data_IF_481975890396
#
_entry.id   IF_481975890396
#
_cell.length_a   1.000
_cell.length_b   1.000
_cell.length_c   1.000
_cell.angle_alpha   90.00
_cell.angle_beta   90.00
_cell.angle_gamma   90.00
#
_symmetry.space_group_name_H-M   'P 1'
#
loop_
_entity.id
_entity.type
_entity.pdbx_description
1 polymer ?
#
# COMPACT_ATOMS: atom_id res chain seq x y z
N UNK A 1 18.32 -18.48 -1.29
CA UNK A 1 18.97 -18.20 0.14
C UNK A 1 17.55 -18.33 0.82
N UNK A 2 17.35 -18.92 2.01
CA UNK A 2 16.10 -18.74 2.90
C UNK A 2 15.69 -17.82 4.01
N UNK A 3 14.66 -16.84 4.12
CA UNK A 3 14.78 -15.99 5.23
C UNK A 3 13.99 -16.60 6.16
N UNK A 4 14.02 -16.19 7.57
CA UNK A 4 13.10 -16.31 8.18
C UNK A 4 12.09 -15.23 8.21
N UNK A 5 10.61 -14.38 8.24
CA UNK A 5 10.15 -13.64 7.44
C UNK A 5 8.92 -13.34 8.27
N UNK A 6 9.15 -12.24 9.30
CA UNK A 6 8.36 -11.80 10.54
C UNK A 6 7.42 -10.34 10.27
N UNK A 7 6.22 -10.86 9.68
CA UNK A 7 5.76 -9.85 9.80
C UNK A 7 4.03 -9.58 10.77
N UNK A 8 3.73 -8.77 11.11
CA UNK A 8 2.15 -8.21 11.70
C UNK A 8 1.09 -8.73 11.02
N UNK A 9 1.25 -8.90 9.47
CA UNK A 9 0.27 -9.60 8.93
C UNK A 9 -0.59 -10.38 9.43
N UNK A 10 -1.84 -10.80 8.70
CA UNK A 10 -2.35 -12.23 8.77
C UNK A 10 -2.34 -12.86 7.62
N UNK A 11 -2.08 -14.31 7.23
CA UNK A 11 -2.03 -15.20 6.30
C UNK A 11 -3.75 -15.92 6.12
N UNK A 12 -4.02 -16.13 4.66
CA UNK A 12 -3.79 -15.30 3.82
C UNK A 12 -3.62 -13.76 3.78
N UNK A 13 -2.97 -13.47 3.19
CA UNK A 13 -2.50 -11.56 3.33
C UNK A 13 -3.01 -10.99 1.97
N UNK A 14 -4.02 -9.74 2.16
CA UNK A 14 -4.17 -9.27 0.80
C UNK A 14 -3.14 -7.96 0.65
N UNK A 15 -2.19 -8.00 1.69
CA UNK A 15 -1.13 -7.15 1.57
C UNK A 15 -0.08 -7.51 -0.13
N UNK A 16 -0.07 -6.49 -1.29
CA UNK A 16 0.65 -7.26 -2.43
C UNK A 16 1.91 -7.28 -2.32
N UNK A 17 2.17 -6.44 -1.51
CA UNK A 17 3.99 -6.58 -1.42
C UNK A 17 4.29 -7.81 -0.37
N UNK A 18 3.47 -8.37 -0.05
CA UNK A 18 3.63 -9.52 1.02
C UNK A 18 3.16 -11.03 0.21
N UNK A 19 1.98 -10.93 -0.51
CA UNK A 19 1.74 -12.38 -1.30
C UNK A 19 2.14 -12.35 -2.37
N UNK A 20 2.00 -11.09 -3.06
CA UNK A 20 2.89 -11.20 -4.25
C UNK A 20 4.32 -10.93 -4.46
N UNK A 21 5.08 -9.97 -3.59
CA UNK A 21 6.78 -10.22 -3.81
C UNK A 21 7.16 -11.09 -2.97
N UNK A 22 6.91 -11.54 -1.72
CA UNK A 22 7.40 -12.94 -0.57
C UNK A 22 6.63 -13.95 -1.48
N UNK A 23 5.22 -14.10 -1.47
CA UNK A 23 4.75 -15.13 -1.89
C UNK A 23 4.90 -15.64 -2.63
N UNK A 24 5.30 -15.04 -4.24
CA UNK A 24 5.18 -15.56 -5.73
C UNK A 24 6.07 -15.30 -6.41
N UNK A 25 7.33 -14.29 -6.17
CA UNK A 25 7.90 -13.90 -7.23
C UNK A 25 9.19 -14.20 -6.71
N UNK A 26 9.88 -13.34 -5.70
CA UNK A 26 11.11 -13.78 -5.11
C UNK A 26 11.25 -15.52 -4.92
N UNK A 27 10.64 -16.20 -4.55
CA UNK A 27 11.17 -17.52 -4.74
C UNK A 27 11.43 -18.35 -6.32
N UNK A 28 10.80 -17.27 -7.42
CA UNK A 28 11.55 -17.43 -8.86
C UNK A 28 12.98 -17.12 -8.74
N UNK A 29 13.59 -16.23 -8.14
CA UNK A 29 14.85 -15.63 -7.91
C UNK A 29 15.31 -16.35 -7.34
N UNK A 30 15.05 -17.42 -6.29
CA UNK A 30 15.63 -18.21 -5.03
C UNK A 30 16.12 -17.64 -3.94
N UNK A 31 14.89 -16.09 -3.54
CA UNK A 31 14.79 -16.36 -2.22
C UNK A 31 13.81 -16.72 -1.69
N UNK A 32 13.29 -17.59 -0.98
CA UNK A 32 12.59 -17.96 -0.36
C UNK A 32 12.15 -17.67 1.24
N UNK A 33 11.46 -18.26 1.54
CA UNK A 33 10.62 -17.74 3.00
C UNK A 33 9.86 -17.84 3.95
N UNK A 34 9.74 -18.80 4.71
CA UNK A 34 9.24 -18.96 5.79
C UNK A 34 8.55 -17.73 6.88
N UNK A 35 7.07 -17.73 6.38
CA UNK A 35 6.85 -16.76 6.95
C UNK A 35 6.21 -16.70 8.90
N UNK A 36 6.27 -16.10 9.29
CA UNK A 36 5.91 -16.26 10.69
C UNK A 36 4.70 -14.75 11.09
N UNK A 37 3.29 -15.11 10.98
CA UNK A 37 2.70 -13.84 11.24
C UNK A 37 1.28 -14.44 11.60
N UNK A 38 0.25 -13.87 12.08
CA UNK A 38 -1.30 -14.36 12.08
C UNK A 38 -1.27 -14.99 11.18
N UNK A 39 -3.13 -15.88 11.50
CA UNK A 39 -4.02 -16.59 10.90
C UNK A 39 -4.92 -15.77 11.07
N UNK A 40 -5.57 -15.40 9.37
CA UNK A 40 -6.62 -14.30 9.03
C UNK A 40 -7.98 -14.91 9.89
N UNK A 41 -8.68 -14.64 10.65
CA UNK A 41 -9.72 -15.30 11.19
C UNK A 41 -10.89 -15.62 9.98
N UNK A 42 -11.25 -16.40 10.73
CA UNK A 42 -12.27 -16.99 9.63
C UNK A 42 -11.81 -18.08 8.73
N UNK A 43 -10.30 -18.43 8.56
CA UNK A 43 -9.46 -19.13 7.63
C UNK A 43 -9.14 -20.11 8.20
N UNK A 44 -9.87 -21.52 8.55
CA UNK A 44 -9.25 -22.60 9.05
C UNK A 44 -8.83 -23.35 8.04
N UNK A 45 -8.45 -23.52 6.94
CA UNK A 45 -7.94 -23.89 5.47
C UNK A 45 -6.40 -23.64 6.16
N UNK A 46 -5.36 -25.01 5.17
CA UNK A 46 -4.12 -25.11 4.94
C UNK A 46 -3.76 -23.47 4.01
N UNK A 47 -2.78 -22.69 4.66
CA UNK A 47 -2.26 -21.67 4.08
C UNK A 47 -1.23 -21.77 3.16
N UNK A 48 -1.58 -21.86 2.05
CA UNK A 48 -0.49 -22.15 0.94
C UNK A 48 0.46 -21.26 0.80
N UNK A 49 1.62 -21.31 0.86
CA UNK A 49 2.21 -20.03 0.93
C UNK A 49 3.88 -20.67 0.07
N UNK A 50 3.57 -20.49 -1.37
CA UNK A 50 4.74 -20.77 -2.28
C UNK A 50 6.57 -20.63 -1.92
N UNK A 51 6.96 -19.97 -0.96
CA UNK A 51 8.02 -19.05 -0.53
C UNK A 51 8.29 -20.07 0.83
N UNK A 52 7.98 -20.77 0.98
CA UNK A 52 8.43 -21.64 2.15
C UNK A 52 7.37 -22.41 2.86
N UNK A 53 7.29 -22.36 4.87
CA UNK A 53 6.19 -22.64 5.82
C UNK A 53 6.30 -21.48 6.28
N UNK A 54 4.76 -21.74 6.67
CA UNK A 54 3.85 -20.90 7.25
C UNK A 54 3.81 -21.02 8.52
N UNK A 55 4.64 -20.21 9.56
CA UNK A 55 4.40 -20.45 11.42
C UNK A 55 3.15 -19.73 11.83
N UNK A 56 2.11 -20.00 11.93
CA UNK A 56 0.83 -18.98 12.12
C UNK A 56 0.23 -19.29 13.41
N UNK A 57 -0.38 -17.86 13.98
CA UNK A 57 -0.31 -17.99 15.55
C UNK A 57 -2.08 -17.66 15.36
N UNK A 58 -2.67 -17.95 16.01
CA UNK A 58 -4.55 -17.69 16.32
C UNK A 58 -4.65 -16.33 16.96
N UNK A 59 -5.00 -14.70 16.37
CA UNK A 59 -4.92 -13.90 16.74
C UNK A 59 -6.38 -12.87 17.11
N UNK A 60 -7.26 -14.22 17.30
CA UNK A 60 -8.47 -13.96 17.64
C UNK A 60 -8.47 -12.68 19.29
N UNK A 61 -9.27 -12.05 19.39
CA UNK A 61 -9.27 -11.14 20.91
C UNK A 61 -9.42 -10.06 20.06
N UNK A 62 -9.15 -9.01 20.96
CA UNK A 62 -8.88 -7.27 21.24
C UNK A 62 -7.67 -7.11 20.79
N UNK A 63 -7.41 -5.65 20.99
CA UNK A 63 -5.82 -5.82 19.57
C UNK A 63 -5.01 -5.75 21.06
N UNK A 64 -5.27 -5.65 21.98
CA UNK A 64 -4.09 -5.50 23.16
C UNK A 64 -3.46 -7.10 22.91
N UNK A 65 -4.08 -7.98 22.74
CA UNK A 65 -3.98 -9.57 23.25
C UNK A 65 -3.75 -9.96 21.67
N UNK A 66 -3.82 -9.56 20.40
CA UNK A 66 -3.80 -9.64 19.23
C UNK A 66 -2.02 -8.90 19.37
N UNK A 67 -2.03 -8.22 19.84
CA UNK A 67 0.06 -7.88 19.74
C UNK A 67 0.36 -8.43 20.81
N UNK A 68 -0.13 -8.96 21.75
CA UNK A 68 1.03 -10.10 22.84
C UNK A 68 1.20 -11.33 21.98
N UNK A 69 0.03 -11.65 22.09
CA UNK A 69 0.11 -13.41 21.03
C UNK A 69 1.26 -13.04 19.71
N UNK A 70 0.81 -11.74 18.99
CA UNK A 70 2.24 -11.97 17.77
C UNK A 70 3.02 -11.52 17.74
N UNK A 71 3.87 -10.64 19.50
CA UNK A 71 4.87 -10.46 19.73
C UNK A 71 5.48 -11.69 20.43
N UNK A 72 5.01 -12.67 20.83
CA UNK A 72 5.52 -13.69 21.85
C UNK A 72 5.69 -15.05 20.70
N UNK A 73 4.39 -14.80 19.67
CA UNK A 73 4.71 -16.14 18.89
C UNK A 73 6.11 -15.73 18.04
N UNK A 74 6.30 -14.36 17.56
CA UNK A 74 7.42 -14.08 16.99
C UNK A 74 8.80 -14.15 17.68
N UNK A 75 8.87 -13.90 18.88
CA UNK A 75 9.92 -14.30 20.11
C UNK A 75 10.32 -16.09 19.86
N UNK A 76 8.67 -16.62 19.76
CA UNK A 76 9.01 -18.25 20.33
C UNK A 76 9.85 -18.66 18.98
N UNK A 77 9.67 -18.20 17.46
CA UNK A 77 10.08 -18.36 16.04
C UNK A 77 11.36 -17.82 16.33
N UNK A 78 11.65 -16.99 16.43
CA UNK A 78 13.48 -16.11 16.60
C UNK A 78 14.19 -17.15 17.61
N UNK A 79 13.67 -18.12 18.67
CA UNK A 79 14.67 -18.68 19.56
C UNK A 79 14.44 -20.39 18.54
N UNK A 80 13.57 -20.66 17.89
CA UNK A 80 13.77 -21.82 17.34
C UNK A 80 14.96 -21.94 16.21
N UNK A 81 14.84 -20.60 15.94
CA UNK A 81 15.85 -20.05 14.24
C UNK A 81 16.97 -20.49 14.41
N UNK A 82 17.91 -21.18 13.61
CA UNK A 82 19.11 -21.75 13.66
C UNK A 82 20.02 -21.36 12.49
N UNK A 83 21.28 -21.20 11.78
CA UNK A 83 21.94 -21.47 10.76
C UNK A 83 21.94 -22.16 9.99
N UNK A 84 21.18 -23.18 10.40
CA UNK A 84 21.30 -24.69 9.29
C UNK A 84 19.89 -24.33 8.85
N UNK A 85 18.73 -23.68 9.18
CA UNK A 85 17.71 -23.26 8.03
C UNK A 85 17.58 -22.33 7.57
N UNK A 86 18.01 -20.93 8.06
CA UNK A 86 17.94 -19.89 7.23
C UNK A 86 19.38 -19.08 7.62
N UNK A 87 19.43 -17.89 6.13
CA UNK A 87 20.36 -17.26 5.87
C UNK A 87 20.48 -15.96 6.34
N UNK A 88 19.34 -15.25 6.79
CA UNK A 88 19.11 -13.99 7.92
C UNK A 88 17.56 -14.01 8.30
N UNK A 89 17.64 -13.28 8.87
CA UNK A 89 16.16 -12.94 9.84
C UNK A 89 15.72 -11.41 9.37
N UNK A 90 14.30 -11.25 8.92
CA UNK A 90 14.14 -10.06 8.47
C UNK A 90 12.95 -9.53 8.94
N UNK A 91 12.13 -8.66 9.55
CA UNK A 91 11.55 -8.23 10.52
C UNK A 91 10.75 -7.24 9.37
N UNK A 92 8.58 -6.91 9.50
CA UNK A 92 8.80 -6.18 8.74
C UNK A 92 7.70 -5.27 9.49
N UNK A 93 7.58 -4.17 9.58
CA UNK A 93 6.84 -3.42 10.11
C UNK A 93 6.74 -3.22 12.22
N UNK A 94 7.65 -3.99 12.65
CA UNK A 94 7.41 -4.44 14.11
C UNK A 94 8.30 -4.13 15.14
N UNK A 95 8.55 -2.84 15.26
CA UNK A 95 9.55 -1.97 15.94
C UNK A 95 10.26 -2.87 17.26
N UNK A 96 9.40 -3.37 18.72
CA UNK A 96 9.16 -3.95 19.71
C UNK A 96 9.99 -5.31 19.07
N UNK A 97 9.80 -6.40 17.87
CA UNK A 97 10.00 -7.46 17.89
C UNK A 97 11.21 -7.71 17.02
N UNK A 98 11.31 -6.29 15.96
CA UNK A 98 12.60 -6.16 15.42
C UNK A 98 13.97 -5.95 16.41
N UNK A 99 13.41 -4.96 17.26
CA UNK A 99 14.68 -5.25 18.56
C UNK A 99 15.11 -6.60 19.00
N UNK A 100 13.99 -7.63 19.42
CA UNK A 100 14.38 -8.81 19.70
C UNK A 100 14.95 -9.70 18.68
N UNK A 101 14.27 -9.49 17.12
CA UNK A 101 15.30 -10.14 16.04
C UNK A 101 16.47 -9.68 15.72
N UNK A 102 16.93 -8.84 16.03
CA UNK A 102 18.43 -7.91 16.07
C UNK A 102 18.90 -8.52 16.86
N UNK A 103 18.75 -8.51 18.27
CA UNK A 103 19.74 -9.56 19.00
C UNK A 103 19.63 -11.12 18.83
N UNK A 104 18.24 -11.51 18.75
CA UNK A 104 18.51 -13.00 18.38
C UNK A 104 19.34 -13.16 17.05
N UNK A 105 19.39 -12.40 16.08
CA UNK A 105 20.20 -12.45 14.70
C UNK A 105 21.93 -12.16 14.87
N UNK A 106 22.42 -11.07 16.55
CA UNK A 106 23.60 -11.23 16.74
C UNK A 106 23.97 -12.60 17.70
N UNK A 107 23.03 -12.87 18.38
CA UNK A 107 23.49 -13.95 19.11
C UNK A 107 23.83 -15.27 18.18
N UNK A 108 22.78 -15.68 16.64
CA UNK A 108 23.24 -16.73 16.05
C UNK A 108 24.14 -16.23 15.08
N UNK A 109 24.67 -15.01 15.16
CA UNK A 109 25.91 -14.87 14.00
C UNK A 109 24.60 -14.68 12.75
N UNK A 110 23.77 -14.45 12.51
CA UNK A 110 22.59 -13.99 11.15
C UNK A 110 22.46 -12.49 10.93
N UNK A 111 22.50 -12.20 9.59
CA UNK A 111 22.55 -10.84 8.93
C UNK A 111 21.19 -10.99 9.42
N UNK A 112 20.46 -9.44 9.61
CA UNK A 112 19.48 -8.75 10.57
C UNK A 112 19.07 -8.40 9.37
N UNK A 113 17.44 -7.90 8.55
CA UNK A 113 16.90 -7.01 7.82
C UNK A 113 15.75 -6.67 8.46
N UNK A 114 15.40 -4.81 8.04
CA UNK A 114 14.46 -4.22 9.09
C UNK A 114 13.56 -4.30 6.99
N UNK A 115 12.65 -4.17 7.18
CA UNK A 115 11.61 -3.79 6.29
C UNK A 115 10.57 -2.51 7.04
N UNK A 116 10.83 -1.56 6.12
CA UNK A 116 9.83 -0.22 6.61
C UNK A 116 9.16 -0.15 5.92
N UNK A 117 7.82 -0.68 5.47
CA UNK A 117 6.77 -0.33 4.70
C UNK A 117 5.64 1.09 5.14
N UNK A 118 6.10 1.31 6.31
CA UNK A 118 4.76 2.56 6.67
C UNK A 118 5.75 2.66 8.35
N UNK A 119 6.15 4.62 8.56
CA UNK A 119 6.70 4.62 9.62
C UNK A 119 5.41 4.41 11.05
N UNK A 120 5.48 3.15 11.10
CA UNK A 120 4.46 2.61 11.99
C UNK A 120 4.42 3.55 13.66
N UNK A 121 5.79 4.23 14.04
CA UNK A 121 5.92 4.81 15.32
C UNK A 121 4.81 6.04 15.22
N UNK A 122 5.03 6.58 14.10
CA UNK A 122 4.54 8.13 14.07
C UNK A 122 2.94 7.93 13.69
N UNK A 123 2.22 6.61 12.84
CA UNK A 123 1.28 6.78 12.92
C UNK A 123 0.59 6.34 13.95
N UNK A 124 1.14 5.14 14.72
CA UNK A 124 0.64 4.95 16.29
C UNK A 124 0.23 6.72 16.89
N UNK A 125 1.10 7.24 17.16
CA UNK A 125 1.55 8.60 17.73
C UNK A 125 -0.20 9.81 17.18
N UNK A 126 0.29 9.55 15.98
CA UNK A 126 -0.80 10.51 15.09
C UNK A 126 -2.35 9.67 15.34
N UNK A 127 -2.47 8.60 15.24
CA UNK A 127 -3.61 8.11 15.76
C UNK A 127 -4.28 8.50 17.48
N UNK A 128 -3.22 8.52 18.29
CA UNK A 128 -3.51 8.56 19.43
C UNK A 128 -3.51 10.20 19.59
N UNK A 129 -3.33 11.17 18.78
CA UNK A 129 -3.86 12.76 19.03
C UNK A 129 -4.92 12.51 18.06
N UNK A 130 -5.46 12.31 17.13
CA UNK A 130 -6.80 12.13 16.71
C UNK A 130 -7.89 11.71 17.25
N UNK A 131 -7.74 10.60 18.13
CA UNK A 131 -8.99 9.88 18.96
C UNK A 131 -8.85 10.54 20.46
N UNK A 132 -8.00 11.57 20.56
CA UNK A 132 -7.97 12.39 21.92
C UNK A 132 -8.02 11.91 23.59
N UNK A 133 -8.16 12.13 24.27
CA UNK A 133 -8.63 11.30 25.95
C UNK A 133 -10.18 11.29 25.90
N UNK A 134 -10.99 12.02 24.60
CA UNK A 134 -12.52 12.12 24.95
C UNK A 134 -12.63 10.71 24.32
N UNK A 135 -11.99 9.74 23.80
CA UNK A 135 -12.10 8.65 23.16
C UNK A 135 -12.23 7.26 24.61
N UNK A 136 -11.24 7.66 25.32
CA UNK A 136 -10.90 7.41 26.16
C UNK A 136 -9.41 7.03 26.94
N UNK A 137 -8.71 6.96 28.29
CA UNK A 137 -7.73 6.99 28.56
C UNK A 137 -6.81 5.69 27.44
N UNK A 138 -7.35 4.62 28.48
CA UNK A 138 -6.75 3.32 27.10
C UNK A 138 -6.53 3.60 26.11
N UNK A 139 -7.78 3.86 25.13
CA UNK A 139 -7.51 3.99 23.33
C UNK A 139 -6.84 5.23 23.31
N UNK A 140 -5.91 6.10 23.98
CA UNK A 140 -5.06 6.83 23.97
C UNK A 140 -3.94 6.88 24.38
N UNK A 141 -4.00 6.30 25.78
CA UNK A 141 -2.69 6.02 26.27
C UNK A 141 -1.59 4.41 24.92
N UNK A 142 -2.24 3.37 24.61
CA UNK A 142 -1.91 2.63 24.30
C UNK A 142 -1.39 2.83 22.71
N UNK A 143 -1.57 3.16 22.02
CA UNK A 143 -0.92 4.15 20.86
C UNK A 143 0.02 5.17 21.27
N UNK A 144 -0.02 5.94 22.18
CA UNK A 144 0.84 6.75 22.50
C UNK A 144 1.97 6.03 23.09
N UNK A 145 1.83 5.30 23.88
CA UNK A 145 3.40 4.39 24.71
C UNK A 145 3.85 3.83 23.53
N UNK A 146 3.14 2.93 23.28
CA UNK A 146 3.55 1.95 21.96
C UNK A 146 4.04 2.87 20.44
N UNK A 147 3.56 4.05 20.64
CA UNK A 147 4.62 4.82 19.42
C UNK A 147 6.08 5.62 19.95
N UNK A 148 5.81 6.14 20.79
CA UNK A 148 7.07 6.53 21.94
C UNK A 148 7.94 5.26 22.29
N UNK A 149 7.52 3.74 22.42
CA UNK A 149 8.73 2.93 22.51
C UNK A 149 9.15 2.57 21.33
N UNK A 150 8.06 2.20 20.53
CA UNK A 150 8.67 1.84 19.23
C UNK A 150 9.49 2.82 18.22
N UNK A 151 9.25 4.25 18.21
CA UNK A 151 10.36 5.07 17.87
C UNK A 151 11.72 5.29 18.74
N UNK A 152 11.58 5.01 19.62
CA UNK A 152 13.06 5.04 20.36
C UNK A 152 13.73 3.72 20.09
N UNK A 153 12.85 2.25 19.62
CA UNK A 153 13.62 1.27 19.69
C UNK A 153 14.14 1.19 17.71
N UNK A 154 13.43 2.04 16.80
CA UNK A 154 13.28 2.16 15.74
C UNK A 154 14.42 2.65 15.37
N UNK A 155 14.39 4.46 15.41
CA UNK A 155 15.57 4.90 15.11
C UNK A 155 16.57 5.36 15.86
N UNK A 156 16.61 4.83 17.60
CA UNK A 156 17.77 4.66 18.04
C UNK A 156 18.59 3.43 17.76
N UNK A 157 17.97 1.86 17.76
CA UNK A 157 18.51 1.01 17.68
C UNK A 157 18.15 -0.25 16.56
N UNK A 158 17.25 0.05 16.31
CA UNK A 158 16.99 -0.84 14.58
C UNK A 158 17.82 -0.08 13.67
N UNK A 159 17.21 0.42 13.14
CA UNK A 159 17.89 1.06 11.74
C UNK A 159 19.00 1.41 11.27
N UNK A 160 19.89 1.82 12.80
CA UNK A 160 21.50 1.82 12.89
C UNK A 160 22.25 0.55 12.91
N UNK A 161 21.81 -0.41 12.80
CA UNK A 161 22.11 -2.02 13.52
C UNK A 161 21.78 -2.69 12.94
N UNK A 162 20.94 -2.68 11.76
CA UNK A 162 20.24 -3.82 10.60
C UNK A 162 21.33 -3.80 9.73
N UNK A 163 21.55 -4.77 9.39
CA UNK A 163 22.40 -4.88 8.25
C UNK A 163 22.20 -3.96 7.04
N UNK A 164 20.90 -4.62 6.65
CA UNK A 164 20.33 -3.73 5.53
C UNK A 164 18.74 -3.42 5.96
N UNK A 165 18.46 -2.48 5.08
CA UNK A 165 17.06 -1.81 5.87
C UNK A 165 16.14 -1.66 4.28
N UNK A 166 15.21 -2.53 4.13
CA UNK A 166 14.15 -1.84 2.94
C UNK A 166 13.10 -1.32 3.75
N UNK A 167 13.31 0.28 2.44
CA UNK A 167 12.21 1.17 3.08
C UNK A 167 10.96 1.37 1.62
N UNK A 168 10.16 1.87 1.86
CA UNK A 168 9.01 1.81 0.86
C UNK A 168 8.73 2.71 -0.68
N UNK A 169 9.62 3.61 -0.66
CA UNK A 169 10.29 4.60 -1.10
C UNK A 169 11.58 5.25 -1.22
N UNK A 170 11.68 5.89 -2.34
CA UNK A 170 12.92 7.11 -2.19
C UNK A 170 12.90 8.07 -1.36
N UNK A 171 11.65 8.35 -1.44
CA UNK A 171 11.87 9.25 0.01
C UNK A 171 11.53 9.13 1.15
N UNK A 172 10.91 7.96 1.87
CA UNK A 172 11.66 7.51 2.84
C UNK A 172 12.91 6.96 3.12
N UNK A 173 13.97 6.65 2.01
CA UNK A 173 14.97 6.19 2.29
C UNK A 173 15.98 7.82 2.65
N UNK A 174 15.41 9.18 2.13
CA UNK A 174 15.90 10.37 2.46
C UNK A 174 15.45 10.71 3.78
N UNK A 175 14.46 10.81 4.47
CA UNK A 175 13.66 10.86 5.47
C UNK A 175 14.27 10.23 6.31
N UNK A 176 14.85 8.64 6.25
CA UNK A 176 15.83 8.12 7.17
C UNK A 176 16.88 8.38 7.46
N UNK A 177 17.77 8.58 5.91
CA UNK A 177 19.14 9.47 6.01
C UNK A 177 19.68 10.55 6.71
N UNK A 178 18.00 11.59 6.66
CA UNK A 178 18.13 12.69 7.79
C UNK A 178 18.13 12.25 9.21
N UNK A 179 18.02 11.40 10.02
CA UNK A 179 18.05 10.55 10.60
C UNK A 179 19.15 10.15 10.96
N UNK A 180 20.21 10.14 9.78
CA UNK A 180 21.08 9.39 10.38
C UNK A 180 21.40 7.91 10.16
N UNK A 181 20.86 7.48 9.61
CA UNK A 181 20.73 6.27 8.72
C UNK A 181 21.43 6.47 7.90
N UNK A 182 22.74 5.22 7.61
CA UNK A 182 23.80 5.06 6.15
C UNK A 182 23.01 4.72 5.00
N UNK A 183 22.58 5.46 3.89
CA UNK A 183 21.94 5.43 2.45
C UNK A 183 22.17 4.26 1.96
N UNK A 184 23.53 3.99 2.29
CA UNK A 184 24.08 2.33 1.48
C UNK A 184 23.90 1.45 1.88
N UNK A 185 23.15 1.50 2.88
CA UNK A 185 22.52 0.29 3.90
C UNK A 185 21.05 0.30 3.41
N UNK A 186 20.39 1.20 3.12
CA UNK A 186 18.89 1.36 2.45
C UNK A 186 18.83 0.92 0.66
N UNK A 187 18.10 -0.20 0.79
CA UNK A 187 16.89 0.19 -0.60
C UNK A 187 15.42 0.35 -0.65
N UNK A 188 15.20 1.24 -1.20
CA UNK A 188 14.02 1.56 -1.72
C UNK A 188 13.15 0.61 -2.53
N UNK A 189 12.20 -0.56 -1.88
CA UNK A 189 11.06 -1.26 -2.43
C UNK A 189 9.96 -0.64 -2.84
N UNK A 190 9.49 -0.41 -3.83
CA UNK A 190 8.35 0.44 -4.41
C UNK A 190 7.41 -0.44 -4.33
N UNK A 191 6.44 -0.24 -4.37
CA UNK A 191 5.18 -0.84 -4.77
C UNK A 191 4.68 -1.52 -6.02
N UNK A 192 5.06 -2.30 -6.64
CA UNK A 192 4.25 -3.44 -7.43
C UNK A 192 2.74 -3.77 -8.27
N UNK A 193 2.59 -3.95 -9.44
CA UNK A 193 1.14 -4.62 -9.68
C UNK A 193 2.12 -6.26 -9.78
N UNK A 194 1.04 -7.23 -9.64
CA UNK A 194 0.87 -8.59 -10.31
C UNK A 194 0.54 -8.44 -11.54
N UNK A 195 1.38 -8.33 -12.71
CA UNK A 195 0.86 -8.10 -13.95
C UNK A 195 0.08 -9.56 -14.63
N UNK A 196 0.41 -10.98 -13.73
CA UNK A 196 0.03 -12.13 -14.03
C UNK A 196 -1.38 -12.20 -13.87
N UNK A 197 -2.26 -11.22 -12.72
CA UNK A 197 -3.29 -11.25 -12.30
C UNK A 197 -3.95 -9.90 -13.22
N UNK A 198 -3.43 -9.26 -13.64
CA UNK A 198 -3.81 -7.81 -14.71
C UNK A 198 -3.28 -8.87 -15.95
N UNK A 199 -4.39 -9.22 -16.63
CA UNK A 199 -4.32 -10.05 -18.13
C UNK A 199 -5.63 -9.21 -18.68
N UNK A 200 -5.22 -8.21 -19.32
CA UNK A 200 -6.59 -7.36 -20.06
C UNK A 200 -7.16 -8.22 -20.90
N UNK A 201 -7.44 -9.47 -21.52
CA UNK A 201 -7.68 -9.74 -22.27
C UNK A 201 -9.02 -10.84 -21.43
N UNK A 202 -8.27 -10.89 -20.55
CA UNK A 202 -9.40 -12.02 -19.11
C UNK A 202 -10.11 -10.80 -18.11
N UNK A 203 -9.91 -9.60 -18.53
CA UNK A 203 -10.63 -8.74 -17.38
C UNK A 203 -11.26 -7.64 -18.33
N UNK A 204 -12.71 -8.16 -18.60
CA UNK A 204 -13.52 -6.91 -19.30
C UNK A 204 -13.91 -6.10 -18.32
N UNK A 205 -14.38 -4.41 -19.06
CA UNK A 205 -15.07 -3.20 -18.14
C UNK A 205 -16.26 -3.88 -17.63
N UNK A 206 -16.45 -3.47 -16.66
CA UNK A 206 -17.55 -3.93 -15.74
C UNK A 206 -19.22 -3.58 -16.07
N UNK A 207 -19.35 -4.45 -16.57
CA UNK A 207 -21.31 -4.08 -17.36
C UNK A 207 -22.11 -4.19 -16.28
N UNK A 208 -21.95 -2.73 -16.06
CA UNK A 208 -23.76 -1.90 -15.45
C UNK A 208 -23.90 -1.33 -16.14
N UNK A 209 -25.74 -1.25 -16.21
CA UNK A 209 -26.14 -0.33 -16.83
C UNK A 209 -26.13 0.60 -16.54
N UNK A 210 -25.77 1.36 -15.15
CA UNK A 210 -26.00 2.42 -14.85
C UNK A 210 -24.14 3.45 -15.19
N UNK A 211 -23.50 2.68 -15.82
CA UNK A 211 -22.28 3.55 -16.61
C UNK A 211 -22.65 3.45 -18.18
N UNK A 212 -24.03 2.93 -18.22
CA UNK A 212 -23.89 3.39 -20.36
C UNK A 212 -24.28 4.34 -20.05
N UNK A 213 -23.89 5.22 -21.19
CA UNK A 213 -23.65 6.54 -21.76
C UNK A 213 -22.90 7.90 -20.93
N UNK A 214 -22.79 7.47 -19.93
CA UNK A 214 -21.59 8.20 -18.97
C UNK A 214 -20.20 8.22 -19.51
N UNK A 215 -19.51 9.59 -18.87
CA UNK A 215 -18.16 9.65 -18.91
C UNK A 215 -17.36 9.20 -17.35
N UNK A 216 -16.78 8.11 -17.57
CA UNK A 216 -16.43 7.65 -16.57
C UNK A 216 -15.27 7.67 -15.61
N UNK A 217 -15.21 8.48 -14.72
CA UNK A 217 -14.08 8.60 -13.43
C UNK A 217 -14.02 7.97 -12.45
N UNK A 218 -12.98 7.41 -12.35
CA UNK A 218 -13.47 6.26 -11.58
C UNK A 218 -12.00 6.52 -9.97
N UNK A 219 -12.58 5.84 -9.32
CA UNK A 219 -11.30 5.75 -7.78
C UNK A 219 -11.72 4.85 -7.04
N UNK A 220 -10.60 3.78 -6.88
CA UNK A 220 -10.47 2.80 -6.31
C UNK A 220 -9.57 2.53 -5.18
N UNK A 221 -10.53 2.04 -3.88
CA UNK A 221 -9.25 2.38 -2.16
C UNK A 221 -10.75 3.08 -1.39
N UNK A 222 -10.31 2.16 -0.27
CA UNK A 222 -11.13 2.65 1.21
C UNK A 222 -11.18 4.47 1.04
N UNK A 223 -12.53 4.39 1.75
CA UNK A 223 -12.82 5.78 2.04
C UNK A 223 -13.11 6.56 2.88
N UNK A 224 -11.65 5.99 3.80
CA UNK A 224 -11.61 6.71 5.56
C UNK A 224 -10.86 7.47 5.35
N UNK A 225 -11.66 8.12 6.46
CA UNK A 225 -11.40 9.79 6.74
C UNK A 225 -9.54 10.25 6.31
N UNK A 226 -8.66 9.51 7.05
CA UNK A 226 -7.14 10.06 6.05
C UNK A 226 -6.96 10.07 4.86
N UNK A 227 -7.91 9.52 3.81
CA UNK A 227 -7.71 9.64 2.39
C UNK A 227 -8.44 10.58 1.91
N UNK A 228 -9.35 11.45 2.77
CA UNK A 228 -9.58 12.73 2.49
C UNK A 228 -10.52 12.91 0.93
N UNK A 229 -11.24 12.21 0.22
CA UNK A 229 -11.66 11.50 -1.02
C UNK A 229 -12.73 13.04 -1.05
N UNK A 230 -12.74 13.51 -0.13
CA UNK A 230 -14.26 14.94 -0.86
C UNK A 230 -13.55 15.73 -1.57
N UNK A 231 -12.21 16.29 -1.99
CA UNK A 231 -12.06 16.82 -2.98
C UNK A 231 -12.74 16.75 -4.22
N UNK A 232 -12.65 15.44 -4.78
CA UNK A 232 -13.32 14.58 -5.90
C UNK A 232 -15.18 15.12 -5.65
N UNK A 233 -15.24 14.95 -4.87
CA UNK A 233 -17.11 15.97 -5.05
C UNK A 233 -17.15 17.77 -5.59
N UNK A 234 -15.81 18.64 -5.38
CA UNK A 234 -15.98 19.65 -6.00
C UNK A 234 -15.11 19.48 -7.25
N UNK A 235 -14.45 18.48 -7.52
CA UNK A 235 -13.56 18.20 -8.90
C UNK A 235 -15.21 17.91 -9.74
N UNK A 236 -15.86 16.72 -9.26
CA UNK A 236 -16.71 16.44 -10.28
C UNK A 236 -17.60 17.74 -10.52
N UNK A 237 -18.51 18.17 -9.54
CA UNK A 237 -18.81 19.73 -9.65
C UNK A 237 -18.45 20.83 -10.71
N UNK A 238 -17.62 20.54 -11.53
CA UNK A 238 -16.60 21.59 -11.80
C UNK A 238 -16.72 21.08 -13.31
N UNK A 239 -16.20 19.45 -12.98
CA UNK A 239 -15.82 18.37 -14.64
C UNK A 239 -17.92 18.53 -14.98
N UNK A 240 -18.48 18.94 -14.37
CA UNK A 240 -20.21 18.68 -15.02
C UNK A 240 -20.13 19.81 -15.30
N UNK A 241 -20.23 20.34 -15.21
CA UNK A 241 -20.37 22.12 -16.07
C UNK A 241 -20.05 22.20 -17.60
N UNK A 242 -18.97 21.27 -18.08
CA UNK A 242 -18.44 20.80 -19.40
C UNK A 242 -19.04 19.99 -19.55
N UNK A 243 -19.01 18.77 -18.90
CA UNK A 243 -19.35 16.98 -19.43
C UNK A 243 -20.24 17.18 -18.31
N UNK A 244 -21.87 17.25 -18.53
CA UNK A 244 -22.89 16.97 -17.91
C UNK A 244 -22.92 15.16 -17.58
N UNK A 245 -23.01 14.74 -18.71
CA UNK A 245 -22.78 13.19 -18.13
C UNK A 245 -21.69 12.48 -17.39
N UNK A 246 -20.90 12.97 -16.59
CA UNK A 246 -19.97 12.71 -16.32
C UNK A 246 -20.30 12.30 -14.75
N UNK A 247 -19.59 10.75 -14.55
CA UNK A 247 -19.85 10.05 -12.82
C UNK A 247 -18.56 9.71 -12.78
N UNK A 248 -18.79 9.69 -11.36
CA UNK A 248 -17.77 9.96 -10.75
C UNK A 248 -18.12 8.19 -9.97
N UNK A 249 -17.25 6.67 -9.79
CA UNK A 249 -17.30 5.46 -9.65
C UNK A 249 -16.32 5.56 -8.14
N UNK A 250 -16.74 5.75 -6.91
CA UNK A 250 -16.30 5.25 -6.13
C UNK A 250 -15.95 3.74 -5.89
N UNK A 251 -14.99 3.28 -5.81
CA UNK A 251 -14.65 1.45 -6.12
C UNK A 251 -14.31 1.65 -4.27
N UNK A 252 -14.65 0.87 -4.02
CA UNK A 252 -14.52 0.24 -2.31
C UNK A 252 -15.12 1.41 -1.36
N UNK A 253 -15.32 0.87 0.03
CA UNK A 253 -15.64 1.94 1.00
C UNK A 253 -14.99 2.04 2.05
N UNK A 254 -16.02 2.25 3.20
CA UNK A 254 -15.63 2.37 4.56
C UNK A 254 -15.93 1.96 5.54
N UNK A 255 -15.54 1.22 6.82
CA UNK A 255 -16.17 0.60 7.42
C UNK A 255 -16.20 1.78 9.00
N UNK A 256 -16.45 2.52 8.78
CA UNK A 256 -17.23 4.25 9.65
C UNK A 256 -18.17 4.50 9.06
N UNK A 257 -19.59 4.15 9.50
CA UNK A 257 -20.96 4.21 8.72
C UNK A 257 -21.21 5.59 9.05
N UNK A 258 -20.65 6.72 10.39
CA UNK A 258 -20.37 7.87 10.36
C UNK A 258 -19.70 8.73 8.97
N UNK A 259 -18.94 8.32 9.02
CA UNK A 259 -18.22 8.83 7.90
C UNK A 259 -18.47 8.69 5.88
N UNK A 260 -19.06 7.51 6.56
CA UNK A 260 -19.78 7.42 5.10
C UNK A 260 -21.48 8.00 4.89
N UNK A 261 -21.72 8.39 5.81
CA UNK A 261 -22.93 9.41 5.65
C UNK A 261 -22.49 10.57 5.78
N UNK A 262 -21.27 10.92 6.23
CA UNK A 262 -20.79 12.26 6.07
C UNK A 262 -20.42 12.41 4.69
N UNK A 263 -19.73 11.43 3.66
CA UNK A 263 -19.36 11.90 2.51
C UNK A 263 -20.20 12.04 1.94
N UNK A 264 -21.24 10.92 1.93
CA UNK A 264 -22.49 11.27 0.91
C UNK A 264 -23.34 12.86 1.19
N UNK A 265 -23.12 13.37 2.57
CA UNK A 265 -23.62 14.93 2.58
C UNK A 265 -22.60 15.83 1.94
N UNK A 266 -21.54 15.20 1.77
CA UNK A 266 -20.63 16.31 1.42
C UNK A 266 -20.88 16.20 -0.34
N UNK A 267 -20.71 15.42 -0.93
CA UNK A 267 -21.72 14.93 -2.21
C UNK A 267 -22.79 15.89 -2.64
N UNK A 268 -23.55 15.63 -1.67
CA UNK A 268 -25.35 16.57 -1.74
C UNK A 268 -24.89 17.63 -1.73
N UNK A 269 -23.94 18.39 -0.63
CA UNK A 269 -23.70 19.94 -0.53
C UNK A 269 -22.98 20.45 -1.86
N UNK A 270 -21.87 19.60 -2.55
CA UNK A 270 -21.64 19.84 -3.61
C UNK A 270 -22.52 19.88 -5.02
N UNK A 271 -23.37 18.83 -4.96
CA UNK A 271 -24.98 19.38 -5.83
C UNK A 271 -24.17 18.12 -7.15
N UNK A 272 -23.66 17.23 -6.48
CA UNK A 272 -23.29 15.86 -7.33
C UNK A 272 -23.65 14.74 -6.57
N UNK A 273 -24.45 14.65 -5.72
CA UNK A 273 -24.71 12.90 -5.55
C UNK A 273 -25.98 12.17 -6.69
N UNK A 274 -26.22 12.99 -7.34
CA UNK A 274 -26.91 11.90 -8.46
C UNK A 274 -25.74 11.46 -9.27
N UNK A 275 -24.84 11.86 -9.57
CA UNK A 275 -23.67 11.75 -10.44
C UNK A 275 -22.57 10.61 -9.66
N UNK A 276 -22.67 10.27 -8.24
CA UNK A 276 -21.56 9.69 -7.50
C UNK A 276 -22.19 8.27 -7.40
N UNK A 277 -21.86 7.07 -8.54
CA UNK A 277 -21.69 5.59 -8.27
C UNK A 277 -20.60 5.35 -6.68
N UNK A 278 -21.49 4.87 -6.05
CA UNK A 278 -21.02 3.92 -4.86
C UNK A 278 -21.28 2.45 -4.97
N UNK A 279 -20.12 1.86 -5.09
CA UNK A 279 -20.46 0.23 -5.19
C UNK A 279 -20.22 -0.68 -4.14
N UNK A 280 -19.54 0.08 -2.82
CA UNK A 280 -19.29 -0.77 -1.87
C UNK A 280 -18.17 -1.22 -2.06
N UNK A 281 -18.09 -2.41 -1.25
CA UNK A 281 -16.80 -3.67 -0.58
C UNK A 281 -17.09 -4.45 -1.90
N UNK A 282 -16.04 -4.34 -2.81
CA UNK A 282 -15.99 -5.40 -3.90
C UNK A 282 -14.55 -6.28 -4.36
N UNK A 283 -14.66 -7.71 -4.18
CA UNK A 283 -13.42 -8.67 -5.16
C UNK A 283 -12.64 -7.42 -5.92
N UNK A 284 -11.37 -7.59 -5.73
CA UNK A 284 -10.31 -6.81 -6.26
C UNK A 284 -10.55 -6.66 -8.04
N UNK A 285 -10.71 -8.46 -8.40
CA UNK A 285 -10.92 -8.44 -9.95
C UNK A 285 -12.48 -7.63 -10.53
N UNK A 286 -13.49 -7.24 -9.08
CA UNK A 286 -14.49 -7.01 -10.18
C UNK A 286 -14.08 -5.04 -9.78
N UNK A 287 -13.26 -4.51 -9.13
CA UNK A 287 -12.62 -3.57 -8.62
C UNK A 287 -12.10 -3.15 -9.81
N UNK A 288 -11.32 -3.80 -10.44
CA UNK A 288 -10.52 -3.54 -11.87
C UNK A 288 -11.52 -3.35 -12.66
N UNK A 289 -12.40 -4.06 -13.17
CA UNK A 289 -13.60 -3.83 -14.48
C UNK A 289 -13.93 -2.47 -14.41
N UNK A 290 -14.65 -2.64 -13.06
CA UNK A 290 -15.10 -0.85 -13.49
C UNK A 290 -13.81 0.20 -13.17
N UNK A 291 -13.06 0.08 -12.88
CA UNK A 291 -11.47 1.01 -13.50
C UNK A 291 -11.66 0.91 -14.82
N UNK A 292 -11.35 -0.14 -15.24
CA UNK A 292 -11.17 -0.53 -17.15
C UNK A 292 -12.30 0.28 -17.53
N UNK A 293 -13.62 0.08 -16.87
CA UNK A 293 -14.67 1.18 -17.41
C UNK A 293 -14.20 2.35 -17.68
N UNK A 294 -13.71 3.26 -17.06
CA UNK A 294 -13.11 4.97 -16.57
C UNK A 294 -12.16 5.40 -17.86
N UNK A 295 -12.87 6.14 -18.28
CA UNK A 295 -11.89 7.18 -19.22
C UNK A 295 -10.92 8.06 -18.36
N UNK A 296 -10.74 8.12 -16.94
CA UNK A 296 -9.72 8.85 -16.21
C UNK A 296 -9.81 7.90 -14.80
N UNK A 297 -8.66 7.75 -14.49
CA UNK A 297 -8.37 7.14 -13.08
C UNK A 297 -8.02 8.16 -11.94
N UNK A 298 -8.55 8.44 -10.93
CA UNK A 298 -8.59 9.55 -9.76
C UNK A 298 -7.25 8.69 -8.67
N UNK A 299 -6.21 9.57 -8.27
CA UNK A 299 -5.41 9.12 -6.97
C UNK A 299 -4.77 10.33 -6.20
N UNK A 300 -6.09 10.92 -5.71
CA UNK A 300 -6.08 11.61 -4.44
C UNK A 300 -5.14 11.33 -3.62
N UNK A 301 -4.27 11.84 -2.72
CA UNK A 301 -3.64 11.81 -1.20
C UNK A 301 -2.66 13.01 -1.05
N UNK A 302 -3.35 12.73 0.02
CA UNK A 302 -3.00 14.47 0.82
C UNK A 302 -1.57 14.54 1.21
N UNK A 303 -0.76 15.46 1.25
CA UNK A 303 0.27 15.74 1.78
C UNK A 303 0.47 15.70 2.73
N UNK A 304 1.13 14.88 3.05
CA UNK A 304 1.97 14.74 4.71
C UNK A 304 3.35 14.00 4.91
N UNK A 305 4.23 14.11 6.06
CA UNK A 305 5.35 12.95 5.90
C UNK A 305 4.78 11.66 6.34
N UNK A 306 4.02 11.27 6.96
CA UNK A 306 3.26 9.63 6.62
C UNK A 306 2.75 9.69 5.33
N UNK A 307 2.19 10.26 4.56
CA UNK A 307 1.53 9.47 3.11
C UNK A 307 2.44 9.89 2.32
N UNK A 308 3.31 11.09 2.13
CA UNK A 308 4.85 11.17 1.02
C UNK A 308 5.70 10.32 1.21
N UNK A 309 5.66 9.65 2.19
CA UNK A 309 7.02 8.50 2.44
C UNK A 309 6.39 7.41 1.98
N UNK A 310 5.30 7.15 1.81
CA UNK A 310 4.62 5.74 0.80
C UNK A 310 5.14 5.97 -0.47
N UNK A 311 4.88 4.35 -1.19
CA UNK A 311 4.32 4.25 -2.60
C UNK A 311 3.20 3.67 -2.76
N UNK A 312 1.92 4.19 -3.28
CA UNK A 312 1.06 4.23 -3.60
C UNK A 312 1.01 3.08 -4.70
N UNK A 313 -0.22 1.98 -4.15
CA UNK A 313 -0.51 1.00 -5.81
C UNK A 313 -1.00 1.32 -6.51
N UNK A 314 -2.49 2.57 -6.82
CA UNK A 314 -3.01 2.84 -7.33
C UNK A 314 -3.24 3.41 -8.62
N UNK A 315 -1.97 4.09 -8.73
CA UNK A 315 -1.19 4.66 -10.04
C UNK A 315 -1.18 3.74 -11.09
N UNK A 316 0.01 3.03 -10.48
CA UNK A 316 0.74 1.68 -10.85
C UNK A 316 -0.62 0.70 -11.33
N UNK A 317 -1.34 0.69 -10.70
CA UNK A 317 -2.56 -0.35 -10.72
C UNK A 317 -3.29 0.24 -12.13
N UNK A 318 -4.07 1.47 -11.90
CA UNK A 318 -4.41 2.00 -13.29
C UNK A 318 -3.93 2.16 -14.37
N UNK A 319 -2.37 2.71 -13.95
CA UNK A 319 -1.11 2.45 -15.90
C UNK A 319 -1.95 0.56 -16.05
N UNK A 320 -1.25 -0.23 -15.00
CA UNK A 320 -1.32 -1.79 -15.73
C UNK A 320 -2.37 -1.88 -16.88
N UNK A 321 -4.24 -1.62 -15.88
CA UNK A 321 -5.38 -0.99 -16.53
C UNK A 321 -5.54 -0.74 -17.94
N UNK A 322 -4.54 0.64 -18.26
CA UNK A 322 -4.67 0.92 -19.47
C UNK A 322 -5.37 2.34 -19.39
N UNK A 323 -5.70 2.99 -18.17
CA UNK A 323 -6.11 3.61 -17.88
C UNK A 323 -5.46 5.02 -17.43
N UNK A 324 -5.50 6.38 -18.28
CA UNK A 324 -4.87 7.46 -17.72
C UNK A 324 -5.08 8.20 -16.54
N UNK A 325 -4.39 8.79 -15.93
CA UNK A 325 -4.18 8.95 -14.08
C UNK A 325 -4.48 9.88 -14.26
N UNK A 326 -5.14 11.02 -13.11
CA UNK A 326 -5.03 12.08 -12.55
C UNK A 326 -4.74 11.48 -11.33
N UNK A 327 -3.41 12.23 -10.71
CA UNK A 327 -2.68 12.10 -9.74
C UNK A 327 -2.71 13.32 -8.79
N UNK A 328 -2.28 13.66 -7.34
CA UNK A 328 -1.43 15.11 -7.25
C UNK A 328 0.01 14.85 -6.82
N UNK A 329 0.61 16.04 -6.43
CA UNK A 329 2.26 15.71 -6.50
C UNK A 329 2.79 15.06 -5.01
N UNK A 330 1.97 13.96 -4.75
CA UNK A 330 2.57 12.71 -3.80
C UNK A 330 4.13 12.49 -4.53
N UNK A 331 5.07 12.28 -3.91
CA UNK A 331 6.57 11.99 -4.46
C UNK A 331 6.69 10.70 -5.64
N UNK A 332 6.13 9.87 -4.87
CA UNK A 332 5.90 8.07 -5.97
C UNK A 332 5.37 8.89 -7.14
N UNK A 333 3.67 9.44 -6.53
CA UNK A 333 2.71 9.05 -7.73
C UNK A 333 3.69 10.13 -9.40
N UNK A 334 3.90 11.46 -8.72
CA UNK A 334 4.53 12.55 -9.47
C UNK A 334 5.71 11.79 -10.30
N UNK A 335 7.02 10.81 -9.77
CA UNK A 335 7.73 10.23 -10.04
C UNK A 335 7.15 8.97 -11.19
N UNK A 336 6.14 8.36 -10.68
CA UNK A 336 5.29 7.34 -12.02
C UNK A 336 4.65 8.30 -13.67
N UNK A 337 3.72 9.46 -13.44
CA UNK A 337 3.49 10.15 -13.72
C UNK A 337 4.27 10.74 -14.88
N UNK A 338 5.48 11.25 -14.43
CA UNK A 338 6.23 12.03 -15.18
C UNK A 338 7.16 10.96 -15.83
N UNK A 339 7.40 9.75 -15.54
CA UNK A 339 8.45 8.71 -16.55
C UNK A 339 7.85 8.12 -17.10
N UNK A 340 5.98 7.71 -16.77
CA UNK A 340 5.49 7.36 -17.70
C UNK A 340 4.90 7.95 -18.71
N UNK A 341 4.89 9.37 -18.89
CA UNK A 341 3.56 10.12 -19.36
C UNK A 341 2.31 9.73 -19.24
N UNK A 342 1.76 8.99 -18.60
CA UNK A 342 -0.08 8.20 -18.81
C UNK A 342 -0.78 8.99 -17.87
N UNK A 343 -0.99 10.24 -17.59
CA UNK A 343 -1.51 11.01 -16.80
C UNK A 343 -1.04 12.19 -16.25
N UNK A 344 -1.73 13.07 -15.67
CA UNK A 344 -1.86 13.95 -15.24
C UNK A 344 -1.41 14.66 -13.78
N UNK A 345 -0.25 15.07 -12.92
CA UNK A 345 0.37 15.15 -11.94
C UNK A 345 -0.02 16.84 -11.67
N UNK A 346 -0.83 16.82 -10.53
CA UNK A 346 -1.62 18.60 -10.37
C UNK A 346 -1.28 18.65 -8.96
N UNK A 347 -1.43 20.15 -7.87
CA UNK A 347 -1.71 20.20 -6.85
C UNK A 347 -2.80 19.47 -6.00
N UNK A 348 -2.95 19.21 -5.37
CA UNK A 348 -4.59 18.52 -4.37
C UNK A 348 -5.04 19.84 -3.55
N UNK A 349 -5.93 19.93 -4.69
CA UNK A 349 -7.07 20.62 -5.25
C UNK A 349 -8.37 20.21 -5.82
N UNK A 350 -9.53 20.48 -5.73
CA UNK A 350 -10.38 19.75 -6.69
C UNK A 350 -10.47 21.08 -7.46
N UNK A 351 -10.21 21.46 -7.79
CA UNK A 351 -10.26 22.39 -8.98
C UNK A 351 -8.70 21.93 -10.10
N UNK A 352 -7.48 21.81 -9.51
CA UNK A 352 -6.37 21.29 -10.15
C UNK A 352 -7.26 20.09 -11.30
N UNK A 353 -7.56 19.11 -9.56
CA UNK A 353 -8.26 17.98 -10.33
C UNK A 353 -9.17 17.60 -11.78
N UNK A 354 -10.08 18.90 -11.80
CA UNK A 354 -11.00 19.08 -12.38
C UNK A 354 -10.21 19.74 -13.90
N UNK A 355 -9.44 20.23 -13.54
CA UNK A 355 -9.10 21.05 -15.28
C UNK A 355 -7.84 19.81 -15.71
N UNK A 356 -7.36 19.10 -14.93
CA UNK A 356 -6.90 17.38 -15.34
C UNK A 356 -7.75 16.89 -16.22
N UNK A 357 -8.60 16.44 -14.91
CA UNK A 357 -9.56 15.50 -15.78
C UNK A 357 -10.38 16.06 -16.89
N UNK A 358 -10.69 17.34 -17.12
CA UNK A 358 -10.92 17.31 -18.77
C UNK A 358 -10.19 17.47 -19.33
N UNK A 359 -8.85 17.64 -19.64
CA UNK A 359 -7.84 17.32 -20.31
C UNK A 359 -7.94 16.30 -20.48
N UNK A 360 -7.81 15.14 -19.98
CA UNK A 360 -7.69 13.86 -20.61
C UNK A 360 -9.20 13.61 -20.92
N UNK A 361 -10.28 14.02 -20.53
CA UNK A 361 -11.39 13.55 -21.45
C UNK A 361 -11.37 14.55 -22.58
N UNK A 362 -10.69 15.46 -23.00
CA UNK A 362 -11.06 15.90 -24.20
C UNK A 362 -9.93 15.56 -25.51
N UNK A 363 -8.90 14.77 -24.57
CA UNK A 363 -7.57 13.91 -25.29
C UNK A 363 -8.59 13.43 -26.53
N UNK A 364 -7.84 12.92 -28.14
CA UNK A 364 -8.45 11.55 -28.91
C UNK A 364 -7.38 10.64 -28.34
N UNK A 365 -8.35 9.70 -28.56
CA UNK A 365 -7.12 8.29 -28.34
C UNK A 365 -6.27 8.55 -29.51
N UNK A 366 -4.98 8.75 -28.79
CA UNK A 366 -3.51 8.09 -30.07
C UNK A 366 -3.41 6.96 -29.81
N UNK A 367 -2.86 5.81 -31.14
CA UNK A 367 -1.97 4.77 -30.96
C UNK A 367 -0.80 5.19 -30.27
N UNK A 368 -0.20 4.31 -29.35
CA UNK A 368 1.16 4.36 -28.65
C UNK A 368 0.54 5.86 -27.48
N UNK A 369 -0.29 6.44 -27.03
CA UNK A 369 -0.84 6.97 -26.50
C UNK A 369 -0.99 6.77 -24.76
N UNK A 370 -1.45 7.41 -23.57
CA UNK A 370 -1.12 7.46 -22.10
C UNK A 370 -1.43 6.29 -21.70
N UNK A 371 -2.27 5.28 -22.53
CA UNK A 371 -3.04 4.27 -22.16
C UNK A 371 -1.73 2.89 -22.28
N UNK A 372 -1.33 3.12 -23.08
CA UNK A 372 -0.11 2.54 -23.80
C UNK A 372 0.83 2.11 -23.48
N UNK A 373 1.55 3.83 -23.40
CA UNK A 373 3.07 3.52 -22.39
C UNK A 373 2.77 3.60 -20.65
N UNK A 374 1.90 3.57 -20.03
CA UNK A 374 1.44 3.73 -18.64
C UNK A 374 1.48 1.85 -18.23
N UNK A 375 1.13 1.34 -18.97
CA UNK A 375 0.89 -0.13 -19.26
C UNK A 375 2.51 -0.78 -18.97
N UNK A 376 3.08 -0.14 -20.22
CA UNK A 376 4.16 -0.45 -20.77
C UNK A 376 5.24 -0.41 -19.68
N UNK A 377 5.14 0.75 -18.90
CA UNK A 377 5.64 1.41 -17.83
C UNK A 377 6.03 0.48 -17.06
N UNK A 378 5.21 0.06 -16.47
CA UNK A 378 4.32 -0.68 -14.95
C UNK A 378 5.04 -2.31 -15.32
N UNK A 379 5.12 -2.72 -16.81
CA UNK A 379 5.41 -3.82 -17.23
C UNK A 379 6.83 -4.07 -16.84
N UNK A 380 7.62 -2.72 -16.92
CA UNK A 380 9.30 -2.71 -17.32
C UNK A 380 9.77 -2.05 -15.55
N UNK A 381 9.42 -1.35 -14.98
CA UNK A 381 9.47 -0.71 -13.94
C UNK A 381 8.78 -1.03 -12.13
N UNK A 382 7.62 -1.32 -13.01
CA UNK A 382 6.65 -1.54 -11.38
C UNK A 382 6.02 -3.14 -11.49
N UNK A 383 6.16 -3.63 -12.28
CA UNK A 383 5.88 -4.84 -11.97
C UNK A 383 6.53 -6.02 -11.09
N UNK A 384 5.77 -7.17 -9.95
CA UNK A 384 6.54 -7.18 -9.01
C UNK A 384 7.76 -8.41 -9.73
N UNK A 385 7.62 -8.97 -10.98
CA UNK A 385 8.30 -9.59 -11.38
C UNK A 385 9.44 -9.20 -11.50
N UNK A 386 9.89 -7.82 -11.66
CA UNK A 386 10.59 -6.54 -12.52
C UNK A 386 11.28 -6.27 -10.77
N UNK A 387 10.84 -6.00 -9.32
CA UNK A 387 11.50 -5.71 -8.26
C UNK A 387 11.47 -6.48 -7.80
N UNK A 388 11.08 -8.14 -7.79
CA UNK A 388 11.58 -9.58 -7.56
C UNK A 388 13.24 -9.65 -7.80
N UNK A 389 13.28 -9.85 -9.49
CA UNK A 389 14.38 -9.88 -9.92
C UNK A 389 15.68 -9.27 -9.47
N UNK A 390 14.94 -7.61 -9.20
CA UNK A 390 16.09 -6.82 -8.84
C UNK A 390 16.37 -6.67 -7.37
N UNK A 391 15.58 -7.23 -5.98
CA UNK A 391 15.88 -7.26 -5.16
C UNK A 391 16.75 -8.29 -4.66
N UNK A 392 16.08 -9.23 -5.74
CA UNK A 392 16.92 -11.16 -4.93
C UNK A 392 18.66 -10.32 -5.49
N UNK A 393 18.76 -9.46 -6.48
CA UNK A 393 20.53 -9.47 -6.05
C UNK A 393 20.84 -8.44 -5.26
N UNK A 394 20.03 -7.89 -4.72
CA UNK A 394 20.31 -6.67 -3.26
C UNK A 394 20.05 -7.88 -2.28
N UNK A 395 19.65 -9.04 -2.01
CA UNK A 395 19.55 -9.95 -0.69
C UNK A 395 20.92 -11.18 -1.36
N UNK A 396 21.45 -11.28 -2.15
CA UNK A 396 22.31 -12.14 -2.48
C UNK A 396 23.67 -11.11 -2.50
N UNK A 397 23.71 -9.79 -2.56
CA UNK A 397 25.04 -9.10 -2.04
C UNK A 397 25.04 -8.47 -0.42
N UNK A 398 23.75 -8.44 0.29
CA UNK A 398 24.02 -8.45 1.70
C UNK A 398 23.84 -9.67 2.43
N UNK A 399 24.76 -10.67 1.76
CA UNK A 399 24.76 -11.98 2.67
C UNK A 399 26.13 -12.22 2.97
#
# INVERSE_FOLDING_TARGET
>A
MRLLFLTAETCPTFRADVAALFGKYLPRHGVYSDIVAGRTPGHDGNVQWAAGETLLCDVSGGQAKKHVKTLLHGIRALFKAGRASYQAIQVRDMPVLAAFGLAAARAKRLPFYYWMSFPMPEGQIDLARERGLSAGLMKFLFPWVSGRVGRFLLYRMVLHRADHVFVQSERMKEDMAALGVDPARMTPVLMGVDMEDIRLDDLPSADDPRLEGKRVLAYLGTLDRPRRIEILFDMLARVRRQVPDALLVLIGDTADDVHRAWLQQQAAAAGVADAVLWTGWLPMKEGWRYVRAAEVALSPIPRGPLLDCGSPTKVPEYLALGVPVVCNDNPDQATVIGESGAGLCVPYTGEAFADAALALLGAKPEQGGPRTSGAEYVKAQRSYERIAATLAEVYKKCL
#
